data_IF_853825092721
#
_entry.id   IF_853825092721
#
_cell.length_a   1.000
_cell.length_b   1.000
_cell.length_c   1.000
_cell.angle_alpha   90.00
_cell.angle_beta   90.00
_cell.angle_gamma   90.00
#
_symmetry.space_group_name_H-M   'P 1'
#
loop_
_entity.id
_entity.type
_entity.pdbx_description
1 polymer ?
#
# COMPACT_ATOMS: atom_id res chain seq x y z
N UNK A 1 -22.40 28.09 17.88
CA UNK A 1 -21.66 28.81 18.40
C UNK A 1 -20.63 27.91 17.30
N UNK A 2 -20.08 28.82 16.17
CA UNK A 2 -19.58 28.63 14.72
C UNK A 2 -18.30 28.13 15.27
N UNK A 3 -17.75 27.44 14.70
CA UNK A 3 -16.56 26.58 14.37
C UNK A 3 -15.75 27.33 13.68
N UNK A 4 -14.94 28.74 14.50
CA UNK A 4 -13.40 28.94 13.18
C UNK A 4 -13.11 27.61 12.37
N UNK A 5 -13.09 27.91 11.07
CA UNK A 5 -12.58 27.09 9.97
C UNK A 5 -10.92 26.86 10.58
N UNK A 6 -10.06 25.62 10.90
CA UNK A 6 -8.71 25.03 11.34
C UNK A 6 -7.66 26.14 10.31
N UNK A 7 -6.62 26.67 10.88
CA UNK A 7 -5.66 27.14 9.98
C UNK A 7 -4.94 26.40 8.97
N UNK A 8 -4.60 26.80 7.62
CA UNK A 8 -4.73 26.36 6.37
C UNK A 8 -2.91 25.44 7.27
N UNK A 9 -2.98 24.20 6.36
CA UNK A 9 -1.76 22.89 7.07
C UNK A 9 -0.62 23.77 6.48
N UNK A 10 0.49 23.36 6.62
CA UNK A 10 2.16 24.17 6.35
C UNK A 10 2.16 23.84 5.60
N UNK A 11 2.75 25.39 4.70
CA UNK A 11 2.99 25.21 3.09
C UNK A 11 3.88 24.01 2.63
N UNK A 12 4.78 23.40 3.36
CA UNK A 12 5.23 21.89 3.21
C UNK A 12 3.99 21.21 2.93
N UNK A 13 3.49 20.63 3.47
CA UNK A 13 2.31 19.90 3.85
C UNK A 13 1.23 20.19 2.47
N UNK A 14 1.00 21.05 2.55
CA UNK A 14 0.42 21.56 1.15
C UNK A 14 1.22 20.72 -0.18
N UNK A 15 2.40 21.15 -0.37
CA UNK A 15 3.48 21.11 -1.26
C UNK A 15 3.14 19.73 -1.68
N UNK A 16 3.62 18.81 -0.22
CA UNK A 16 3.62 17.29 -0.52
C UNK A 16 2.31 16.85 -1.13
N UNK A 17 1.19 17.18 -0.79
CA UNK A 17 -0.19 17.26 -1.02
C UNK A 17 -0.49 17.19 -2.95
N UNK A 18 -0.06 18.46 -3.04
CA UNK A 18 -0.22 19.23 -4.84
C UNK A 18 0.37 18.51 -5.41
N UNK A 19 2.53 18.08 -4.73
CA UNK A 19 3.03 17.30 -5.51
C UNK A 19 2.49 15.47 -5.66
N UNK A 20 2.06 15.10 -4.65
CA UNK A 20 1.77 13.77 -4.67
C UNK A 20 0.11 13.19 -6.26
N UNK A 21 -0.51 14.76 -5.73
CA UNK A 21 -1.62 14.41 -7.25
C UNK A 21 -0.60 14.64 -8.66
N UNK A 22 0.32 15.53 -8.73
CA UNK A 22 0.73 15.82 -9.60
C UNK A 22 1.44 14.64 -10.22
N UNK A 23 2.38 14.25 -9.52
CA UNK A 23 3.08 13.33 -10.16
C UNK A 23 2.61 11.58 -9.94
N UNK A 24 1.48 11.08 -9.20
CA UNK A 24 0.57 10.25 -9.33
C UNK A 24 -0.31 10.24 -10.77
N UNK A 25 -0.20 11.70 -11.21
CA UNK A 25 -1.24 11.31 -12.75
C UNK A 25 -0.24 11.74 -13.92
N UNK A 26 0.95 12.45 -13.81
CA UNK A 26 1.85 12.55 -14.71
C UNK A 26 3.46 11.82 -14.84
N UNK A 27 3.52 11.95 -13.32
CA UNK A 27 5.23 11.13 -13.33
C UNK A 27 5.89 12.06 -13.42
N UNK A 28 7.08 12.10 -12.93
CA UNK A 28 8.11 12.61 -12.74
C UNK A 28 8.45 13.54 -13.87
N UNK A 29 8.61 13.03 -15.10
CA UNK A 29 8.76 13.85 -15.93
C UNK A 29 7.42 15.11 -16.65
N UNK A 30 6.94 14.34 -16.77
CA UNK A 30 5.54 14.97 -16.87
C UNK A 30 4.94 16.48 -16.20
N UNK A 31 5.45 16.13 -14.55
CA UNK A 31 5.23 16.71 -13.53
C UNK A 31 5.83 18.20 -13.98
N UNK A 32 5.39 19.37 -13.54
CA UNK A 32 6.06 20.77 -13.97
C UNK A 32 5.52 21.30 -11.94
N UNK A 33 6.65 22.13 -11.86
CA UNK A 33 7.32 22.72 -10.60
C UNK A 33 6.08 24.04 -10.08
N UNK A 34 5.96 24.56 -11.15
CA UNK A 34 4.76 25.92 -11.64
C UNK A 34 3.26 24.91 -11.12
N UNK A 35 3.58 24.18 -11.91
CA UNK A 35 1.88 23.42 -11.27
C UNK A 35 1.27 22.80 -10.14
N UNK A 36 2.72 22.28 -9.47
CA UNK A 36 2.98 22.04 -8.19
C UNK A 36 2.33 23.36 -7.56
N UNK A 37 3.23 24.17 -7.23
CA UNK A 37 3.02 25.76 -6.69
C UNK A 37 1.67 26.42 -7.07
N UNK A 38 1.56 26.25 -7.93
CA UNK A 38 -0.14 26.47 -8.21
C UNK A 38 -0.98 25.96 -7.59
N UNK A 39 -1.27 24.50 -7.23
CA UNK A 39 -2.02 23.78 -6.40
C UNK A 39 -2.04 23.80 -5.41
N UNK A 40 -0.63 23.70 -4.54
CA UNK A 40 -0.12 24.25 -3.42
C UNK A 40 -1.14 25.28 -3.00
N UNK A 41 -0.88 26.44 -3.66
CA UNK A 41 -1.20 28.22 -3.08
C UNK A 41 0.42 28.68 -2.76
N UNK A 42 1.14 28.65 -3.36
CA UNK A 42 2.54 28.97 -3.02
C UNK A 42 3.54 29.50 -3.74
N UNK A 43 4.49 30.45 -3.72
CA UNK A 43 5.53 30.99 -4.93
C UNK A 43 6.15 30.24 -5.39
N UNK A 44 6.97 29.68 -5.94
CA UNK A 44 7.81 29.07 -6.71
C UNK A 44 9.47 28.53 -6.03
N UNK A 45 9.61 30.01 -5.15
CA UNK A 45 10.76 29.82 -4.37
C UNK A 45 10.40 29.07 -3.13
N UNK A 46 8.97 28.45 -2.90
CA UNK A 46 8.95 27.82 -1.42
C UNK A 46 9.29 26.51 -2.00
N UNK A 47 9.63 25.90 -3.25
CA UNK A 47 10.35 24.67 -3.43
C UNK A 47 11.72 24.40 -3.36
N UNK A 48 12.02 25.47 -4.02
CA UNK A 48 14.40 25.38 -3.26
C UNK A 48 14.24 25.76 -1.68
N UNK A 49 13.43 26.63 -1.03
CA UNK A 49 13.40 26.78 0.49
C UNK A 49 12.94 25.23 1.27
N UNK A 50 11.92 24.40 0.85
CA UNK A 50 11.65 23.62 1.65
C UNK A 50 12.23 22.22 1.09
N UNK A 51 12.41 22.19 0.03
CA UNK A 51 13.28 20.93 -1.29
C UNK A 51 14.13 21.05 -1.66
N UNK A 52 14.57 22.18 -2.02
CA UNK A 52 15.90 22.01 -2.63
C UNK A 52 15.38 22.41 -4.27
N UNK A 53 15.06 21.35 -4.65
CA UNK A 53 14.33 20.93 -6.19
C UNK A 53 13.44 20.36 -6.26
N UNK A 54 12.90 19.72 -7.60
CA UNK A 54 12.11 18.69 -8.39
C UNK A 54 12.17 17.17 -7.66
N UNK A 55 13.63 16.94 -7.83
CA UNK A 55 13.80 15.53 -7.60
C UNK A 55 13.98 15.33 -5.92
N UNK A 56 14.29 16.08 -5.30
CA UNK A 56 13.63 15.93 -4.06
C UNK A 56 12.88 15.66 -2.91
N UNK A 57 11.99 17.01 -3.90
CA UNK A 57 10.05 17.22 -3.53
C UNK A 57 9.94 16.08 -4.13
N UNK A 58 10.31 14.90 -5.44
CA UNK A 58 9.77 13.75 -5.05
C UNK A 58 10.05 12.75 -4.33
N UNK A 59 11.34 12.75 -3.97
CA UNK A 59 11.74 11.88 -2.88
C UNK A 59 11.02 11.94 -1.80
N UNK A 60 10.73 13.05 -1.06
CA UNK A 60 9.96 13.93 0.17
C UNK A 60 8.29 13.09 -0.09
N UNK A 61 7.75 13.59 -1.07
CA UNK A 61 6.45 12.78 -1.91
C UNK A 61 6.15 11.58 -1.79
N UNK A 62 7.45 10.69 -2.31
CA UNK A 62 7.31 9.43 -2.00
C UNK A 62 7.41 8.93 -0.71
N UNK A 63 8.17 8.89 0.08
CA UNK A 63 8.67 9.03 1.29
C UNK A 63 7.36 8.97 2.34
N UNK A 64 6.72 9.95 2.02
CA UNK A 64 5.17 10.44 2.89
C UNK A 64 4.10 9.21 2.60
N UNK A 65 3.92 9.12 1.00
CA UNK A 65 2.61 7.91 0.27
C UNK A 65 3.49 6.39 1.20
N UNK A 66 4.88 6.37 1.19
CA UNK A 66 5.13 5.19 1.59
C UNK A 66 4.95 4.77 3.51
N UNK A 67 5.12 6.05 3.94
CA UNK A 67 4.92 5.75 4.87
C UNK A 67 2.91 5.58 5.54
N UNK A 68 2.48 6.28 4.88
CA UNK A 68 0.89 6.04 4.65
C UNK A 68 0.54 4.84 4.54
N UNK A 69 1.03 4.06 3.42
CA UNK A 69 1.05 2.81 3.13
C UNK A 69 1.28 1.42 3.60
N UNK A 70 2.48 2.03 4.02
CA UNK A 70 3.43 1.07 4.84
C UNK A 70 3.67 1.39 6.51
N UNK A 71 2.44 1.58 6.98
CA UNK A 71 2.62 1.79 8.42
C UNK A 71 2.65 0.46 9.09
N UNK A 72 3.65 0.25 9.77
CA UNK A 72 3.48 -1.18 10.09
C UNK A 72 1.96 -1.51 11.06
N UNK A 73 1.86 -2.56 11.26
CA UNK A 73 0.85 -3.23 11.59
C UNK A 73 1.57 -4.06 13.19
N UNK A 74 0.92 -3.05 14.61
CA UNK A 74 1.92 -3.54 15.33
C UNK A 74 1.63 -5.14 15.56
N UNK A 75 2.54 -5.82 16.94
CA UNK A 75 2.21 -6.92 16.80
C UNK A 75 1.08 -7.22 17.94
N UNK A 76 0.36 -6.22 18.33
CA UNK A 76 -0.90 -6.19 18.95
C UNK A 76 -2.38 -5.66 18.43
N UNK A 77 -2.00 -5.62 17.21
CA UNK A 77 -2.75 -5.40 16.13
C UNK A 77 -3.09 -6.62 15.22
N UNK A 78 -2.26 -7.40 15.64
CA UNK A 78 -2.55 -8.97 14.97
C UNK A 78 -2.94 -9.56 16.01
N UNK A 79 -4.06 -10.71 15.62
CA UNK A 79 -4.64 -11.59 16.50
C UNK A 79 -3.86 -13.02 16.81
N UNK A 80 -4.21 -14.15 17.86
CA UNK A 80 -3.28 -14.57 18.72
C UNK A 80 -2.96 -16.35 17.78
N UNK A 81 -4.08 -16.38 16.56
CA UNK A 81 -3.71 -17.13 15.72
C UNK A 81 -3.33 -16.72 14.32
N UNK A 82 -2.49 -17.75 13.85
CA UNK A 82 -2.15 -17.34 12.35
C UNK A 82 -2.94 -16.88 11.34
N UNK A 83 -4.37 -17.68 11.52
CA UNK A 83 -5.32 -16.85 10.80
C UNK A 83 -5.85 -15.83 10.99
N UNK A 84 -5.98 -15.22 12.12
CA UNK A 84 -6.47 -14.12 12.95
C UNK A 84 -5.08 -13.22 12.37
N UNK A 85 -3.78 -13.29 12.60
CA UNK A 85 -2.76 -12.78 12.26
C UNK A 85 -3.03 -12.25 10.49
N UNK A 86 -3.11 -13.37 10.02
CA UNK A 86 -3.21 -13.31 8.33
C UNK A 86 -4.37 -12.11 8.13
N UNK A 87 -5.71 -12.30 8.28
CA UNK A 87 -6.65 -11.83 8.24
C UNK A 87 -6.39 -10.18 8.70
N UNK A 88 -5.59 -9.96 10.01
CA UNK A 88 -5.77 -8.61 10.43
C UNK A 88 -4.75 -7.79 9.16
N UNK A 89 -3.74 -8.58 8.83
CA UNK A 89 -2.65 -7.71 7.89
C UNK A 89 -2.97 -7.86 6.76
N UNK A 90 -4.36 -8.60 5.90
CA UNK A 90 -4.65 -8.07 5.03
C UNK A 90 -5.63 -6.87 5.08
N UNK A 91 -6.85 -7.41 6.05
CA UNK A 91 -7.32 -5.82 6.19
C UNK A 91 -6.72 -4.95 6.37
N UNK A 92 -5.28 -4.38 6.77
CA UNK A 92 -4.83 -3.46 7.39
C UNK A 92 -4.08 -2.78 5.69
N UNK A 93 -3.60 -3.67 5.22
CA UNK A 93 -3.33 -3.96 3.68
C UNK A 93 -4.70 -2.97 2.97
N UNK A 94 -5.79 -3.84 3.24
CA UNK A 94 -6.80 -3.18 2.07
C UNK A 94 -7.07 -1.94 2.56
N UNK A 95 -6.94 -1.42 4.17
CA UNK A 95 -7.59 -0.05 4.23
C UNK A 95 -6.92 0.90 3.91
N UNK A 96 -5.43 0.54 4.04
CA UNK A 96 -4.04 1.60 3.25
C UNK A 96 -4.34 1.67 2.14
N UNK A 97 -4.79 0.64 0.94
CA UNK A 97 -4.61 0.78 -0.44
C UNK A 97 -6.24 0.98 -0.92
N UNK A 98 -7.22 0.88 -0.55
CA UNK A 98 -8.39 0.89 -1.05
C UNK A 98 -9.60 1.91 -0.12
N UNK A 99 -8.93 2.42 1.22
CA UNK A 99 -10.19 3.02 1.61
C UNK A 99 -10.50 4.58 1.33
N UNK A 100 -11.06 4.89 0.58
CA UNK A 100 -11.65 6.17 -0.16
C UNK A 100 -11.83 7.34 1.18
N UNK A 101 -11.40 7.39 2.45
CA UNK A 101 -11.24 8.26 2.91
C UNK A 101 -9.69 8.71 2.80
N UNK A 102 -8.48 7.69 2.42
CA UNK A 102 -7.11 8.41 1.93
C UNK A 102 -7.07 8.82 0.77
N UNK A 103 -6.61 10.24 0.80
CA UNK A 103 -5.58 10.56 -1.17
C UNK A 103 -5.03 9.59 -1.70
N UNK A 104 -6.16 9.07 -2.66
CA UNK A 104 -5.78 7.82 -3.90
C UNK A 104 -4.61 8.10 -4.57
N UNK A 105 -3.91 9.40 -4.43
CA UNK A 105 -2.76 9.66 -4.99
C UNK A 105 -1.00 8.79 -4.29
N UNK A 106 -1.16 8.50 -3.08
CA UNK A 106 0.03 7.44 -2.62
C UNK A 106 -0.55 6.44 -3.47
N UNK A 107 -1.31 5.56 -2.96
CA UNK A 107 -1.78 4.45 -4.23
C UNK A 107 -0.99 4.52 -5.79
N UNK A 108 -1.36 5.32 -6.65
CA UNK A 108 -0.56 5.69 -8.38
C UNK A 108 0.67 5.50 -8.10
N UNK A 109 0.99 6.65 -7.05
CA UNK A 109 2.35 7.04 -7.12
C UNK A 109 3.40 5.92 -6.61
N UNK A 110 2.73 4.61 -5.92
CA UNK A 110 3.47 3.45 -5.66
C UNK A 110 3.76 2.66 -6.26
N UNK A 111 2.41 2.48 -7.40
CA UNK A 111 2.34 1.77 -8.34
C UNK A 111 3.22 2.01 -9.54
N UNK A 112 3.48 3.53 -9.78
CA UNK A 112 4.02 3.68 -10.68
C UNK A 112 5.61 3.24 -10.30
N UNK A 113 6.08 3.55 -9.31
CA UNK A 113 7.47 3.03 -8.50
C UNK A 113 7.45 1.90 -9.21
N UNK A 114 6.67 0.70 -8.87
CA UNK A 114 6.54 -0.64 -8.43
C UNK A 114 6.72 -1.01 -10.51
N UNK A 115 6.10 0.10 -11.31
CA UNK A 115 6.22 -0.70 -12.48
C UNK A 115 6.73 -0.04 -13.79
N UNK A 116 7.84 1.38 -13.29
CA UNK A 116 8.56 1.80 -13.83
C UNK A 116 9.62 2.59 -13.08
N UNK A 117 10.42 1.48 -12.58
CA UNK A 117 11.35 1.73 -11.59
C UNK A 117 12.07 2.80 -11.61
N UNK A 118 12.03 4.47 -10.85
CA UNK A 118 13.17 5.09 -10.81
C UNK A 118 14.36 4.61 -9.93
N UNK A 119 15.59 5.40 -9.39
CA UNK A 119 16.75 5.03 -8.90
C UNK A 119 16.41 4.73 -7.02
N UNK A 120 14.66 5.04 -7.00
CA UNK A 120 14.62 5.06 -5.80
C UNK A 120 13.62 3.51 -5.52
N UNK A 121 13.72 2.51 -6.25
CA UNK A 121 13.05 1.32 -6.16
C UNK A 121 13.71 0.59 -5.05
N UNK A 122 15.77 0.61 -5.04
CA UNK A 122 16.07 -0.07 -3.67
C UNK A 122 15.61 0.06 -2.67
N UNK A 123 15.48 1.67 -2.33
CA UNK A 123 15.24 2.79 -0.79
C UNK A 123 13.76 1.74 -0.46
N UNK A 124 12.98 2.32 -1.76
CA UNK A 124 11.58 1.10 -1.24
C UNK A 124 11.45 0.26 -1.40
N UNK A 125 12.29 -0.57 -1.64
CA UNK A 125 12.00 -1.90 -1.43
C UNK A 125 12.75 -2.90 0.37
N UNK A 126 13.98 -1.90 0.31
CA UNK A 126 14.61 -2.19 1.71
C UNK A 126 13.95 -1.40 2.84
N UNK A 127 13.49 -0.09 2.72
CA UNK A 127 13.06 0.62 3.90
C UNK A 127 11.72 -0.07 4.10
N UNK A 128 10.39 -0.23 2.96
CA UNK A 128 8.83 -0.19 3.33
C UNK A 128 8.55 -1.55 2.77
N UNK A 129 9.12 -2.21 1.61
CA UNK A 129 8.60 -3.43 1.49
C UNK A 129 9.19 -4.73 1.93
N UNK A 130 10.26 -4.65 2.20
CA UNK A 130 11.14 -5.77 2.70
C UNK A 130 10.74 -5.94 4.28
N UNK A 131 10.54 -4.80 5.33
CA UNK A 131 9.65 -5.05 6.67
C UNK A 131 8.68 -5.81 6.37
N UNK A 132 7.76 -5.45 5.30
CA UNK A 132 6.18 -5.69 5.20
C UNK A 132 6.06 -6.97 4.86
N UNK A 133 7.14 -7.69 3.96
CA UNK A 133 6.79 -9.11 3.39
C UNK A 133 7.87 -9.85 4.32
N UNK A 134 8.53 -9.37 5.52
CA UNK A 134 8.96 -10.37 6.55
C UNK A 134 7.87 -10.56 7.29
N UNK A 135 6.79 -9.69 7.64
CA UNK A 135 5.84 -9.63 8.63
C UNK A 135 4.66 -10.80 7.93
N UNK A 136 4.64 -10.91 6.42
CA UNK A 136 3.97 -11.39 6.01
C UNK A 136 4.30 -13.16 5.67
N UNK A 137 5.27 -13.13 5.54
CA UNK A 137 6.53 -14.45 5.28
C UNK A 137 6.44 -15.06 6.70
N UNK A 138 6.71 -14.62 7.49
CA UNK A 138 6.64 -15.00 9.12
C UNK A 138 4.70 -15.07 9.42
N UNK A 139 3.97 -14.71 9.42
CA UNK A 139 2.97 -15.37 9.61
C UNK A 139 2.41 -16.30 8.79
N UNK A 140 2.92 -16.57 7.54
CA UNK A 140 2.64 -17.70 6.13
C UNK A 140 3.61 -18.98 7.02
N UNK A 141 4.36 -19.05 7.34
CA UNK A 141 5.42 -20.05 8.08
C UNK A 141 4.51 -20.68 9.37
N UNK A 142 4.05 -19.76 9.87
CA UNK A 142 2.84 -20.06 11.33
C UNK A 142 1.92 -20.76 10.67
N UNK A 143 0.99 -20.21 9.84
CA UNK A 143 0.02 -20.87 9.23
C UNK A 143 0.29 -22.16 8.54
N UNK A 144 1.55 -22.79 8.32
CA UNK A 144 1.68 -23.88 7.74
C UNK A 144 2.97 -24.69 8.39
N UNK A 145 2.35 -24.77 9.70
CA UNK A 145 3.40 -25.28 10.50
C UNK A 145 4.82 -25.00 10.24
N UNK A 146 5.78 -24.63 9.56
CA UNK A 146 7.05 -24.27 9.06
C UNK A 146 6.85 -25.66 7.89
N UNK A 147 6.32 -26.07 7.46
CA UNK A 147 5.95 -27.22 6.33
C UNK A 147 6.22 -26.64 4.83
N UNK A 148 6.87 -25.34 4.85
CA UNK A 148 6.95 -24.75 3.33
C UNK A 148 8.35 -24.69 3.47
N UNK A 149 9.05 -24.69 2.01
CA UNK A 149 10.08 -24.34 1.62
C UNK A 149 10.09 -22.87 1.65
N UNK A 150 11.21 -21.90 1.37
CA UNK A 150 11.20 -20.88 0.97
C UNK A 150 10.66 -19.89 -0.07
N UNK A 151 10.64 -21.42 -1.23
CA UNK A 151 10.03 -21.01 -1.85
C UNK A 151 8.37 -20.73 -2.45
N UNK A 152 7.82 -22.04 -1.47
CA UNK A 152 6.52 -21.77 -1.32
C UNK A 152 6.05 -20.80 -0.80
N UNK A 153 6.81 -20.60 0.56
CA UNK A 153 6.38 -19.15 1.06
C UNK A 153 6.51 -17.76 0.73
N UNK A 154 7.35 -17.93 -0.43
CA UNK A 154 7.59 -16.23 -1.16
C UNK A 154 6.39 -16.48 -2.38
N UNK A 155 5.76 -17.43 -2.97
CA UNK A 155 4.86 -17.90 -3.90
C UNK A 155 3.50 -17.71 -3.01
N UNK A 156 3.41 -17.85 -2.03
CA UNK A 156 1.94 -17.63 -0.79
C UNK A 156 1.85 -16.36 -0.66
N UNK A 157 3.04 -15.54 0.04
CA UNK A 157 3.26 -13.96 -0.10
C UNK A 157 2.93 -13.29 -1.21
N UNK A 158 3.34 -13.43 -2.34
CA UNK A 158 2.78 -13.13 -3.63
C UNK A 158 1.64 -13.33 -3.85
N UNK A 159 0.84 -14.45 -3.79
CA UNK A 159 -0.76 -15.11 -3.96
C UNK A 159 -1.42 -13.71 -3.00
N UNK A 160 -1.36 -13.35 -2.14
CA UNK A 160 -1.88 -12.87 -1.13
C UNK A 160 -1.77 -11.34 -1.40
N UNK A 161 -0.53 -10.97 -1.99
CA UNK A 161 -0.28 -9.50 -2.40
C UNK A 161 -1.22 -9.46 -3.61
N UNK A 162 -1.04 -10.14 -4.50
CA UNK A 162 -1.44 -10.31 -5.61
C UNK A 162 -3.06 -10.06 -5.89
N UNK A 163 -4.16 -11.01 -4.70
CA UNK A 163 -4.85 -10.62 -4.80
C UNK A 163 -5.63 -9.18 -4.07
N UNK A 164 -4.61 -8.98 -3.35
CA UNK A 164 -5.23 -7.27 -2.26
C UNK A 164 -5.27 -6.60 -3.54
N UNK A 165 -3.77 -6.46 -4.50
CA UNK A 165 -3.60 -5.66 -5.55
C UNK A 165 -4.86 -5.83 -6.52
N UNK A 166 -5.27 -6.91 -6.86
CA UNK A 166 -6.62 -7.13 -7.93
C UNK A 166 -7.61 -5.95 -7.51
N UNK A 167 -8.11 -6.34 -6.55
CA UNK A 167 -9.18 -4.55 -6.31
C UNK A 167 -8.94 -3.35 -6.37
N UNK A 168 -7.64 -3.03 -6.42
CA UNK A 168 -7.03 -1.86 -6.82
C UNK A 168 -7.04 -1.44 -8.10
N UNK A 169 -6.25 -2.49 -8.67
CA UNK A 169 -5.62 -2.48 -10.07
C UNK A 169 -6.92 -2.72 -10.76
N UNK A 170 -7.04 -3.56 -10.94
CA UNK A 170 -8.67 -4.26 -11.48
C UNK A 170 -10.51 -3.32 -11.49
N UNK A 171 -9.39 -2.50 -10.61
CA UNK A 171 -11.50 -1.33 -9.68
C UNK A 171 -12.93 -1.36 -11.16
N UNK A 172 -12.13 -0.62 -11.64
CA UNK A 172 -13.06 -1.00 -12.76
C UNK A 172 -13.64 -2.00 -13.37
N UNK A 173 -12.75 -3.03 -13.37
CA UNK A 173 -13.00 -4.14 -14.29
C UNK A 173 -14.46 -4.95 -13.05
N UNK A 174 -13.92 -4.43 -11.68
CA UNK A 174 -14.80 -5.00 -10.50
C UNK A 174 -16.03 -4.46 -10.78
N UNK A 175 -16.20 -3.26 -10.84
CA UNK A 175 -17.52 -1.80 -10.77
C UNK A 175 -18.42 -2.34 -11.85
N UNK A 176 -17.78 -2.85 -13.15
CA UNK A 176 -18.55 -3.25 -14.60
C UNK A 176 -18.92 -5.13 -14.33
N UNK A 177 -18.33 -5.99 -13.74
CA UNK A 177 -18.29 -7.39 -13.59
C UNK A 177 -19.05 -7.93 -12.29
N UNK A 178 -18.85 -7.37 -11.49
CA UNK A 178 -19.08 -7.41 -10.29
C UNK A 178 -19.58 -6.60 -9.19
N UNK A 179 -20.02 -5.69 -9.66
CA UNK A 179 -20.40 -4.32 -8.60
C UNK A 179 -20.81 -4.64 -7.41
N UNK A 180 -21.96 -5.79 -6.94
CA UNK A 180 -21.77 -6.10 -5.73
C UNK A 180 -20.96 -6.37 -4.47
N UNK A 181 -19.99 -6.82 -5.11
CA UNK A 181 -18.95 -6.78 -4.17
C UNK A 181 -18.24 -5.69 -3.64
N UNK A 182 -18.48 -4.79 -4.52
CA UNK A 182 -17.77 -3.28 -4.22
C UNK A 182 -18.66 -2.18 -3.44
N UNK A 183 -19.90 -2.86 -3.63
CA UNK A 183 -21.29 -1.74 -3.56
C UNK A 183 -21.57 -2.62 -1.93
N UNK A 184 -21.29 -3.83 -1.31
CA UNK A 184 -21.26 -4.37 0.12
C UNK A 184 -20.66 -3.71 0.97
N UNK A 185 -21.72 -3.45 2.09
CA UNK A 185 -21.89 -2.63 3.65
C UNK A 185 -20.31 -3.52 3.94
N UNK A 186 -19.29 -2.61 4.23
CA UNK A 186 -17.94 -3.33 4.75
C UNK A 186 -17.33 -4.03 3.75
N UNK A 187 -17.15 -3.96 2.38
CA UNK A 187 -16.80 -4.66 1.33
C UNK A 187 -15.15 -5.10 1.61
N UNK A 188 -14.78 -4.17 2.21
CA UNK A 188 -13.35 -4.41 2.10
C UNK A 188 -13.03 -5.70 3.42
N UNK A 189 -13.78 -5.86 4.31
CA UNK A 189 -13.77 -6.83 5.23
C UNK A 189 -14.11 -8.06 4.72
N UNK A 190 -15.00 -7.79 3.89
CA UNK A 190 -15.92 -9.14 3.03
C UNK A 190 -14.36 -10.07 2.16
N UNK A 191 -13.99 -8.85 2.06
CA UNK A 191 -12.81 -9.35 0.84
C UNK A 191 -11.16 -9.27 1.58
N UNK A 192 -11.12 -9.57 2.51
CA UNK A 192 -10.20 -9.55 3.99
C UNK A 192 -10.39 -10.75 4.06
N UNK A 193 -11.37 -11.17 4.37
CA UNK A 193 -12.01 -12.63 5.20
C UNK A 193 -11.78 -13.74 4.10
N UNK A 194 -12.66 -13.33 2.82
CA UNK A 194 -12.36 -14.09 1.56
C UNK A 194 -11.05 -14.47 1.10
N UNK A 195 -10.00 -13.40 1.27
CA UNK A 195 -8.28 -14.04 0.75
C UNK A 195 -7.80 -14.60 1.92
N UNK A 196 -8.20 -14.30 3.59
CA UNK A 196 -7.47 -14.93 4.45
C UNK A 196 -7.51 -16.51 4.09
N UNK A 197 -9.26 -16.48 3.81
CA UNK A 197 -9.79 -18.05 3.84
C UNK A 197 -9.19 -18.64 2.47
N UNK A 198 -9.53 -17.91 1.25
CA UNK A 198 -8.61 -18.38 0.83
C UNK A 198 -6.49 -18.87 0.58
N UNK A 199 -6.53 -17.86 1.00
CA UNK A 199 -4.68 -18.55 1.22
C UNK A 199 -4.66 -19.34 2.19
N UNK A 200 -5.50 -19.51 3.33
CA UNK A 200 -5.03 -20.32 4.06
C UNK A 200 -5.28 -22.09 4.13
N UNK A 201 -6.24 -21.91 2.83
CA UNK A 201 -6.74 -23.18 2.21
C UNK A 201 -5.65 -23.55 1.54
N UNK A 202 -5.27 -22.69 0.58
CA UNK A 202 -3.82 -22.96 -0.55
C UNK A 202 -2.65 -23.29 0.00
N UNK A 203 -2.54 -22.66 1.68
CA UNK A 203 -1.37 -23.28 2.33
C UNK A 203 -1.41 -24.13 3.09
N UNK A 204 -2.58 -24.49 3.62
CA UNK A 204 -2.39 -26.27 4.49
C UNK A 204 -2.65 -27.19 3.44
N UNK A 205 -2.92 -26.76 1.89
CA UNK A 205 -2.60 -27.79 0.88
C UNK A 205 -1.67 -28.33 0.52
N UNK A 206 -0.50 -27.13 0.23
CA UNK A 206 0.53 -27.43 -0.17
C UNK A 206 1.93 -27.56 1.42
N UNK A 207 1.30 -27.51 2.61
CA UNK A 207 2.16 -28.19 3.56
C UNK A 207 1.47 -29.75 4.05
N UNK A 208 0.36 -30.16 3.53
CA UNK A 208 0.45 -31.28 3.32
C UNK A 208 0.52 -32.19 2.17
N UNK A 209 1.00 -31.58 1.49
CA UNK A 209 1.73 -32.19 -0.10
C UNK A 209 3.12 -32.03 -0.14
N UNK A 210 3.87 -31.49 1.08
CA UNK A 210 5.15 -31.92 1.32
C UNK A 210 5.82 -32.77 1.49
N UNK A 211 7.05 -33.63 0.73
CA UNK A 211 7.72 -34.58 1.23
C UNK A 211 8.05 -34.47 2.65
N UNK A 212 7.45 -35.24 3.07
CA UNK A 212 7.72 -35.64 4.77
C UNK A 212 9.32 -35.89 4.40
N UNK A 213 10.71 -34.75 4.57
CA UNK A 213 11.96 -35.31 4.72
C UNK A 213 12.17 -36.65 5.82
N UNK A 214 12.14 -37.64 5.63
CA UNK A 214 12.78 -38.70 6.49
C UNK A 214 14.77 -38.24 6.71
#
# INVERSE_FOLDING_TARGET
MATLPAAPAPARDRLIQAAGEVFGDQGFDGATVREITRRAKVNLAAINYYFRDKEELYLETLNHAMRTIFVRTQPEDLGTTPAEQLLAYISGLLQRILNPARPGWHGKLLARELTSPSRLLNVLVETFVRPHRDTLHKIIRSAADGQLSEMQVSLAGASVIGQCLYYRNCRAVCERLSPEILEAPDYLDHVAAHIADFSLAGIAAQATSAPRHQ
#
